data_IF_367143340564
#
_entry.id   IF_367143340564
#
_cell.length_a   1.000
_cell.length_b   1.000
_cell.length_c   1.000
_cell.angle_alpha   90.00
_cell.angle_beta   90.00
_cell.angle_gamma   90.00
#
_symmetry.space_group_name_H-M   'P 1'
#
loop_
_entity.id
_entity.type
_entity.pdbx_description
1 polymer ?
#
# COMPACT_ATOMS: atom_id res chain seq x y z
N UNK A 1 79.54 -1.60 -8.35
CA UNK A 1 79.19 -2.98 -8.42
C UNK A 1 78.22 -3.59 -7.54
N UNK A 2 77.01 -3.83 -7.57
CA UNK A 2 76.36 -4.59 -7.28
C UNK A 2 74.66 -4.32 -7.79
N UNK A 3 74.18 -5.69 -8.76
CA UNK A 3 73.20 -5.81 -9.23
C UNK A 3 72.09 -6.38 -8.23
N UNK A 4 70.77 -6.12 -8.10
CA UNK A 4 70.03 -7.20 -7.78
C UNK A 4 68.62 -6.79 -7.96
N UNK A 5 67.81 -7.52 -9.74
CA UNK A 5 66.55 -7.19 -10.01
C UNK A 5 65.68 -8.47 -9.21
N UNK A 6 64.52 -8.01 -9.06
CA UNK A 6 63.37 -9.14 -8.32
C UNK A 6 62.19 -8.97 -9.20
N UNK A 7 61.36 -9.46 -9.67
CA UNK A 7 60.13 -8.92 -10.81
C UNK A 7 59.31 -8.53 -9.79
N UNK A 8 58.60 -7.63 -10.49
CA UNK A 8 57.05 -7.09 -11.15
C UNK A 8 56.53 -8.29 -11.48
N UNK A 9 55.11 -8.53 -10.29
CA UNK A 9 54.50 -9.29 -10.87
C UNK A 9 53.26 -8.75 -11.56
N UNK A 10 53.28 -8.96 -12.97
CA UNK A 10 52.48 -8.42 -14.17
C UNK A 10 50.96 -9.43 -14.33
N UNK A 11 50.46 -10.13 -13.29
CA UNK A 11 49.33 -11.12 -13.80
C UNK A 11 48.29 -10.75 -13.69
N UNK A 12 47.94 -9.38 -12.95
CA UNK A 12 46.05 -9.55 -12.29
C UNK A 12 45.56 -7.79 -13.47
N UNK A 13 45.98 -7.93 -14.39
CA UNK A 13 44.91 -6.94 -15.55
C UNK A 13 44.84 -7.24 -16.59
N UNK A 14 44.38 -8.43 -17.25
CA UNK A 14 44.51 -8.93 -18.43
C UNK A 14 43.40 -10.30 -18.54
N UNK A 15 42.46 -10.25 -17.63
CA UNK A 15 41.24 -11.12 -18.09
C UNK A 15 40.24 -10.43 -18.80
N UNK A 16 39.79 -9.55 -18.70
CA UNK A 16 38.45 -8.60 -18.85
C UNK A 16 38.39 -8.30 -20.18
N UNK A 17 38.88 -8.12 -20.94
CA UNK A 17 38.84 -7.74 -22.54
C UNK A 17 38.76 -8.83 -23.68
N UNK A 18 38.50 -10.14 -23.33
CA UNK A 18 37.95 -10.95 -24.23
C UNK A 18 36.47 -11.62 -24.66
N UNK A 19 35.34 -11.23 -23.60
CA UNK A 19 34.04 -11.32 -23.94
C UNK A 19 33.51 -10.27 -24.69
N UNK A 20 33.53 -8.93 -25.74
CA UNK A 20 32.71 -8.49 -26.08
C UNK A 20 33.01 -8.03 -27.35
N UNK A 21 34.14 -9.06 -28.10
CA UNK A 21 34.07 -8.66 -29.30
C UNK A 21 33.58 -10.10 -30.42
N UNK A 22 32.75 -10.64 -30.56
CA UNK A 22 31.95 -11.64 -31.09
C UNK A 22 30.51 -11.50 -31.13
N UNK A 23 29.78 -10.60 -30.83
CA UNK A 23 28.63 -10.53 -31.52
C UNK A 23 27.82 -9.40 -32.07
N UNK A 24 28.46 -8.98 -33.50
CA UNK A 24 28.39 -8.06 -34.85
C UNK A 24 28.70 -8.77 -36.02
N UNK A 25 28.07 -8.67 -37.42
CA UNK A 25 28.29 -10.02 -38.53
C UNK A 25 28.12 -11.01 -38.19
N UNK A 26 27.39 -11.55 -39.21
CA UNK A 26 26.97 -11.66 -39.87
C UNK A 26 25.39 -11.92 -40.65
N UNK A 27 24.90 -11.39 -41.66
CA UNK A 27 23.60 -11.52 -42.38
C UNK A 27 23.59 -12.91 -43.53
N UNK A 28 22.91 -13.36 -43.79
CA UNK A 28 21.96 -14.22 -45.10
C UNK A 28 22.05 -15.49 -45.17
N UNK A 29 20.62 -15.85 -45.85
CA UNK A 29 20.16 -17.51 -46.17
C UNK A 29 20.74 -18.31 -47.05
N UNK A 30 20.28 -19.36 -47.64
CA UNK A 30 18.83 -20.14 -47.65
C UNK A 30 19.15 -22.14 -46.57
N UNK A 31 18.25 -22.44 -46.54
CA UNK A 31 17.83 -23.68 -46.05
C UNK A 31 18.77 -25.00 -47.04
N UNK A 32 19.11 -26.17 -46.64
CA UNK A 32 17.91 -27.44 -46.93
C UNK A 32 17.99 -28.65 -45.65
N UNK A 33 16.66 -29.06 -46.14
CA UNK A 33 16.23 -30.50 -45.12
C UNK A 33 17.28 -31.73 -44.66
N UNK A 34 17.28 -32.21 -43.58
CA UNK A 34 17.98 -33.19 -43.07
C UNK A 34 17.50 -33.54 -41.69
N UNK A 35 16.62 -34.99 -41.47
CA UNK A 35 16.36 -35.37 -40.91
C UNK A 35 17.10 -36.12 -39.91
N UNK A 36 16.68 -35.70 -38.67
CA UNK A 36 17.26 -37.06 -37.29
C UNK A 36 16.18 -36.58 -36.30
N UNK A 37 15.00 -37.29 -35.28
CA UNK A 37 15.10 -37.66 -33.90
C UNK A 37 14.31 -36.86 -33.24
N UNK A 38 13.41 -36.45 -32.75
CA UNK A 38 12.44 -35.55 -31.94
C UNK A 38 12.84 -36.39 -30.86
N UNK A 39 13.32 -35.95 -29.83
CA UNK A 39 12.78 -36.30 -28.18
C UNK A 39 12.01 -35.68 -28.03
N UNK A 40 10.87 -37.01 -27.29
CA UNK A 40 9.25 -36.57 -26.82
C UNK A 40 9.13 -35.01 -26.27
N UNK A 41 7.98 -34.33 -26.83
CA UNK A 41 7.07 -33.49 -26.31
C UNK A 41 6.64 -33.45 -24.52
N UNK A 42 7.42 -32.48 -24.08
CA UNK A 42 6.96 -31.73 -22.78
C UNK A 42 5.48 -31.39 -22.93
N UNK A 43 4.39 -32.48 -22.18
CA UNK A 43 3.14 -31.52 -22.24
C UNK A 43 2.84 -30.09 -21.51
N UNK A 44 2.42 -29.41 -23.00
CA UNK A 44 2.33 -27.67 -22.72
C UNK A 44 0.68 -27.64 -21.85
N UNK A 45 0.45 -28.11 -20.82
CA UNK A 45 -0.96 -28.09 -20.29
C UNK A 45 -0.67 -27.92 -18.56
N UNK A 46 0.37 -27.09 -18.54
CA UNK A 46 0.31 -27.05 -17.03
C UNK A 46 0.30 -25.19 -16.46
N UNK A 47 -0.97 -24.91 -16.31
CA UNK A 47 -1.37 -23.71 -14.89
C UNK A 47 -2.38 -22.97 -15.66
N UNK A 48 -3.46 -23.14 -15.38
CA UNK A 48 -3.44 -21.80 -13.79
C UNK A 48 -4.17 -22.59 -12.88
N UNK A 49 -3.88 -23.35 -11.82
CA UNK A 49 -4.52 -24.09 -10.67
C UNK A 49 -4.51 -23.55 -9.21
N UNK A 50 -3.32 -21.73 -9.69
CA UNK A 50 -3.08 -20.80 -8.55
C UNK A 50 -4.77 -19.77 -8.36
N UNK A 51 -4.98 -19.60 -9.62
CA UNK A 51 -5.89 -18.42 -9.54
C UNK A 51 -7.62 -18.49 -9.13
N UNK A 52 -7.63 -19.74 -9.70
CA UNK A 52 -9.24 -20.66 -9.35
C UNK A 52 -8.32 -21.16 -7.72
N UNK A 53 -7.67 -21.20 -6.72
CA UNK A 53 -7.80 -21.39 -5.71
C UNK A 53 -7.02 -19.90 -4.36
N UNK A 54 -6.84 -19.14 -5.38
CA UNK A 54 -7.07 -17.63 -4.54
C UNK A 54 -8.42 -16.80 -4.42
N UNK A 55 -8.87 -17.58 -5.66
CA UNK A 55 -10.35 -16.44 -6.25
C UNK A 55 -11.24 -16.18 -4.68
N UNK A 56 -11.71 -17.92 -3.62
CA UNK A 56 -12.27 -17.66 -2.47
C UNK A 56 -11.62 -16.83 -1.57
N UNK A 57 -10.36 -16.57 -1.39
CA UNK A 57 -9.54 -15.67 -0.29
C UNK A 57 -9.75 -14.87 -1.12
N UNK A 58 -9.63 -13.93 -2.36
CA UNK A 58 -10.13 -12.71 -2.95
C UNK A 58 -11.22 -12.58 -2.19
N UNK A 59 -12.30 -13.38 -2.95
CA UNK A 59 -14.02 -12.73 -2.50
C UNK A 59 -13.79 -12.98 -0.81
N UNK A 60 -13.56 -13.52 -0.33
CA UNK A 60 -13.46 -13.63 1.33
C UNK A 60 -12.57 -12.03 1.95
N UNK A 61 -11.84 -11.59 1.63
CA UNK A 61 -10.99 -10.36 1.76
C UNK A 61 -12.20 -9.39 1.16
N UNK A 62 -12.15 -9.12 -0.23
CA UNK A 62 -13.44 -8.00 -0.53
C UNK A 62 -14.54 -8.02 0.15
N UNK A 63 -15.60 -9.15 0.46
CA UNK A 63 -16.44 -8.88 1.42
C UNK A 63 -16.19 -8.48 2.86
N UNK A 64 -15.12 -8.58 3.60
CA UNK A 64 -14.24 -8.08 4.67
C UNK A 64 -14.46 -6.75 4.60
N UNK A 65 -13.26 -6.21 3.73
CA UNK A 65 -13.42 -4.95 3.36
C UNK A 65 -14.88 -3.92 2.98
N UNK A 66 -15.76 -4.73 2.29
CA UNK A 66 -16.96 -4.15 2.48
C UNK A 66 -17.58 -3.94 3.44
N UNK A 67 -17.19 -4.95 4.05
CA UNK A 67 -17.82 -4.90 5.79
C UNK A 67 -17.69 -3.75 6.89
N UNK A 68 -15.91 -3.77 6.52
CA UNK A 68 -15.71 -2.72 7.56
C UNK A 68 -16.06 -1.55 6.78
N UNK A 69 -16.30 -0.86 5.44
CA UNK A 69 -16.61 0.39 5.22
C UNK A 69 -18.27 0.60 5.68
N UNK A 70 -19.33 -0.73 5.45
CA UNK A 70 -20.14 -0.38 5.83
C UNK A 70 -20.87 -0.15 7.59
N UNK A 71 -19.57 -0.94 7.84
CA UNK A 71 -20.03 -1.18 9.75
C UNK A 71 -19.40 0.16 10.30
N UNK A 72 -18.59 0.92 9.33
CA UNK A 72 -18.08 2.67 10.26
C UNK A 72 -19.24 3.72 11.04
N UNK A 73 -20.57 3.12 11.14
CA UNK A 73 -21.37 3.72 11.49
C UNK A 73 -21.24 2.93 13.27
N UNK A 74 -20.77 1.95 13.51
CA UNK A 74 -20.57 1.61 14.64
C UNK A 74 -19.68 1.16 15.73
N UNK A 75 -18.93 1.98 16.27
CA UNK A 75 -17.71 1.44 17.36
C UNK A 75 -17.88 0.58 17.72
N UNK A 76 -17.32 -0.52 17.41
CA UNK A 76 -16.92 -1.82 18.85
C UNK A 76 -15.37 -2.45 18.17
N UNK A 77 -14.86 -2.38 18.88
CA UNK A 77 -13.36 -2.83 18.86
C UNK A 77 -12.96 -4.12 18.44
N UNK A 78 -12.16 -4.17 17.10
CA UNK A 78 -11.93 -5.40 17.00
C UNK A 78 -10.56 -6.03 17.30
N UNK A 79 -10.42 -7.02 17.18
CA UNK A 79 -8.71 -7.82 17.75
C UNK A 79 -7.87 -7.72 17.15
N UNK A 80 -7.91 -6.93 16.12
CA UNK A 80 -6.81 -6.40 15.12
C UNK A 80 -6.02 -5.28 16.20
N UNK A 81 -6.75 -4.31 17.24
CA UNK A 81 -6.50 -3.45 17.98
C UNK A 81 -5.81 -4.48 19.10
N UNK A 82 -5.85 -5.50 19.84
CA UNK A 82 -4.82 -6.24 20.12
C UNK A 82 -3.49 -6.72 19.87
N UNK A 83 -3.38 -7.34 19.14
CA UNK A 83 -1.94 -8.19 18.21
C UNK A 83 -2.06 -7.83 17.28
N UNK A 84 -0.13 -7.58 16.53
CA UNK A 84 0.35 -7.46 15.50
C UNK A 84 -0.02 -8.12 14.50
N UNK A 85 0.41 -8.45 13.47
CA UNK A 85 -0.24 -9.32 12.27
C UNK A 85 1.33 -9.90 11.94
N UNK A 86 2.14 -9.23 12.54
CA UNK A 86 3.40 -9.09 11.97
C UNK A 86 4.21 -9.43 13.53
N UNK A 87 5.02 -10.40 14.21
CA UNK A 87 5.50 -10.18 15.16
C UNK A 87 7.13 -9.60 15.62
N UNK A 88 7.53 -8.82 14.05
CA UNK A 88 8.32 -8.06 14.21
C UNK A 88 8.35 -6.76 14.83
N UNK A 89 6.66 -6.21 14.82
CA UNK A 89 6.25 -4.89 14.77
C UNK A 89 5.74 -4.83 16.52
N UNK A 90 5.76 -6.55 17.37
CA UNK A 90 5.18 -6.02 18.89
C UNK A 90 5.78 -4.92 19.05
N UNK A 91 6.99 -4.64 19.44
CA UNK A 91 7.90 -3.76 20.00
C UNK A 91 6.76 -1.93 19.76
N UNK A 92 6.53 -1.87 18.54
CA UNK A 92 5.96 -0.48 18.30
C UNK A 92 4.44 -0.45 18.86
N UNK A 93 3.73 -1.63 18.57
CA UNK A 93 2.29 -1.81 19.13
C UNK A 93 2.41 -1.31 20.56
N UNK A 94 3.42 -2.02 21.17
CA UNK A 94 3.27 -1.92 23.01
C UNK A 94 3.99 -0.25 23.05
N UNK A 95 4.54 0.56 22.33
CA UNK A 95 4.67 1.55 22.62
C UNK A 95 3.42 2.90 22.28
N UNK A 96 2.93 2.06 20.97
CA UNK A 96 1.73 2.91 20.76
C UNK A 96 0.62 2.88 21.24
N UNK A 97 0.50 1.53 22.63
CA UNK A 97 -0.55 1.35 23.24
C UNK A 97 -0.33 2.29 24.63
N UNK A 98 0.88 2.87 24.80
CA UNK A 98 1.29 3.51 26.46
C UNK A 98 0.41 5.02 26.04
N UNK A 99 -0.94 5.33 26.98
CA UNK A 99 -1.38 6.50 26.90
C UNK A 99 -0.61 7.59 26.64
N UNK A 100 -0.15 8.76 26.31
CA UNK A 100 0.60 9.61 26.23
C UNK A 100 0.38 10.65 27.59
N UNK A 101 1.36 10.94 28.33
CA UNK A 101 1.35 11.30 29.69
C UNK A 101 0.89 12.87 29.08
N UNK A 102 0.38 13.35 29.29
CA UNK A 102 -0.47 14.36 29.23
C UNK A 102 0.88 15.49 29.71
N UNK A 103 1.48 15.75 29.44
CA UNK A 103 2.55 17.21 29.23
C UNK A 103 1.89 18.09 28.68
N UNK A 104 1.63 18.90 29.90
CA UNK A 104 0.72 19.86 29.70
C UNK A 104 2.18 21.20 29.25
N UNK A 105 1.68 21.38 27.51
CA UNK A 105 2.48 22.81 27.32
C UNK A 105 2.55 23.58 27.20
N UNK A 106 2.61 24.02 28.52
CA UNK A 106 2.90 25.37 28.75
C UNK A 106 4.05 25.87 28.03
N UNK A 107 3.80 26.62 27.02
CA UNK A 107 4.79 27.51 26.20
C UNK A 107 5.33 28.75 27.40
N UNK A 108 5.94 28.55 28.47
CA UNK A 108 6.83 29.68 28.54
C UNK A 108 7.19 30.08 27.94
N UNK A 109 7.62 31.00 27.19
CA UNK A 109 7.90 32.69 26.73
C UNK A 109 9.18 32.58 28.21
N UNK A 110 10.33 31.84 28.19
CA UNK A 110 11.47 32.73 29.46
C UNK A 110 11.95 32.97 28.50
N UNK A 111 12.17 34.50 27.92
CA UNK A 111 13.07 34.99 27.60
C UNK A 111 14.36 35.64 29.09
N UNK A 112 15.33 34.69 29.15
CA UNK A 112 16.03 35.14 30.17
C UNK A 112 17.32 34.25 30.21
N UNK A 113 18.46 35.24 29.13
CA UNK A 113 19.68 34.01 28.94
C UNK A 113 20.74 34.24 30.08
N UNK A 114 20.28 34.72 31.35
CA UNK A 114 20.83 34.67 32.59
C UNK A 114 20.50 34.40 33.62
N UNK A 115 20.45 33.03 33.77
CA UNK A 115 20.71 32.66 35.13
C UNK A 115 21.07 31.85 35.38
N UNK A 116 22.32 31.89 36.03
CA UNK A 116 23.89 31.40 36.23
C UNK A 116 23.67 30.06 37.07
N UNK A 117 22.93 29.58 37.63
CA UNK A 117 22.67 28.45 38.45
C UNK A 117 21.96 27.14 37.76
N UNK A 118 22.33 26.63 36.99
CA UNK A 118 21.76 25.22 36.12
C UNK A 118 22.52 24.52 36.93
N UNK A 119 21.41 23.84 37.97
CA UNK A 119 22.41 22.37 38.29
C UNK A 119 22.05 21.51 37.40
N UNK A 120 23.24 20.70 37.94
CA UNK A 120 23.54 19.23 37.02
C UNK A 120 22.71 18.55 36.26
N UNK A 121 21.08 18.34 37.07
CA UNK A 121 20.01 17.83 37.08
C UNK A 121 19.51 18.82 35.99
N UNK A 122 19.47 20.17 36.03
CA UNK A 122 19.02 21.03 34.53
C UNK A 122 19.34 20.61 33.47
N UNK A 123 20.46 20.44 33.69
CA UNK A 123 21.20 20.71 32.28
C UNK A 123 21.23 19.16 31.92
N UNK A 124 20.70 17.76 32.55
CA UNK A 124 20.56 16.33 32.30
C UNK A 124 19.31 16.42 31.71
N UNK A 125 18.25 17.52 32.18
CA UNK A 125 16.90 17.33 31.56
C UNK A 125 16.88 18.33 30.39
N UNK A 126 17.26 19.11 30.09
CA UNK A 126 18.10 20.06 28.76
C UNK A 126 17.83 19.15 27.48
N UNK A 127 19.30 17.83 28.10
CA UNK A 127 19.98 17.48 27.31
C UNK A 127 18.67 16.23 26.35
N UNK A 128 18.05 15.59 27.19
CA UNK A 128 16.83 15.16 26.95
C UNK A 128 16.01 15.48 26.41
N UNK A 129 15.37 16.73 26.72
CA UNK A 129 14.19 17.91 25.70
C UNK A 129 14.75 18.11 24.26
N UNK A 130 16.13 18.48 23.83
CA UNK A 130 16.44 18.50 22.81
C UNK A 130 17.14 17.78 22.24
N UNK A 131 17.25 16.27 21.95
CA UNK A 131 18.17 15.46 21.38
C UNK A 131 18.95 15.75 19.82
N UNK A 132 18.19 16.85 19.36
CA UNK A 132 19.02 17.94 18.05
C UNK A 132 19.83 18.96 19.46
N UNK A 133 21.40 18.74 19.13
CA UNK A 133 22.26 19.98 19.66
C UNK A 133 23.03 19.87 17.98
N UNK A 134 22.64 21.14 17.89
CA UNK A 134 23.64 21.91 16.71
C UNK A 134 25.44 22.28 17.45
N UNK A 135 25.38 21.06 17.52
CA UNK A 135 26.92 20.61 17.97
C UNK A 135 27.41 19.69 16.94
N UNK A 136 27.92 20.46 15.69
CA UNK A 136 28.38 19.55 14.25
C UNK A 136 29.68 19.19 14.44
N UNK A 137 29.81 18.65 15.86
CA UNK A 137 31.19 17.93 15.89
C UNK A 137 30.64 16.22 16.58
N UNK A 138 29.24 16.44 16.60
CA UNK A 138 28.93 14.99 17.47
C UNK A 138 27.73 14.32 16.50
N UNK A 139 27.77 14.69 15.04
CA UNK A 139 27.03 13.82 14.00
C UNK A 139 27.93 12.98 13.24
N UNK A 140 27.64 11.61 12.97
CA UNK A 140 28.65 10.94 12.40
C UNK A 140 27.87 11.55 10.98
N UNK A 141 26.89 12.11 10.24
CA UNK A 141 26.97 12.46 8.85
C UNK A 141 27.45 14.11 8.85
N UNK A 142 28.31 14.82 10.09
CA UNK A 142 28.69 16.12 9.47
C UNK A 142 29.48 15.90 8.74
N UNK A 143 29.53 16.84 8.32
CA UNK A 143 30.47 17.25 6.94
C UNK A 143 32.06 16.62 7.23
N UNK A 144 32.97 16.17 6.71
CA UNK A 144 33.74 15.37 6.78
C UNK A 144 35.24 16.86 7.15
N UNK A 145 36.12 16.60 8.56
CA UNK A 145 36.62 17.13 9.09
C UNK A 145 37.88 17.89 8.01
N UNK A 146 37.18 18.95 7.89
CA UNK A 146 37.98 20.10 6.96
C UNK A 146 39.35 20.92 6.87
N UNK A 147 39.94 20.57 7.97
CA UNK A 147 41.11 21.03 8.69
C UNK A 147 42.23 21.11 7.59
N UNK A 148 42.23 20.10 6.43
CA UNK A 148 43.53 19.49 5.91
C UNK A 148 43.20 19.41 4.13
N UNK A 149 41.79 20.24 3.85
CA UNK A 149 41.65 20.66 2.66
C UNK A 149 42.13 21.90 1.94
N UNK A 150 42.61 22.40 1.10
CA UNK A 150 42.96 23.43 0.56
C UNK A 150 41.51 24.12 -0.16
N UNK A 151 41.72 25.52 0.43
CA UNK A 151 40.43 26.27 -0.48
C UNK A 151 39.74 26.32 -1.55
N UNK A 152 40.91 25.98 -2.77
CA UNK A 152 39.95 25.69 -3.81
C UNK A 152 39.71 24.32 -3.95
N UNK A 153 40.24 23.45 -3.00
CA UNK A 153 39.16 21.44 -3.16
C UNK A 153 37.79 22.09 -1.93
N UNK A 154 37.88 22.82 -1.20
CA UNK A 154 36.69 23.15 -0.53
C UNK A 154 35.64 23.84 -1.76
N UNK A 155 36.07 24.60 -2.41
CA UNK A 155 34.97 25.40 -3.35
C UNK A 155 35.29 24.35 -4.75
N UNK A 156 35.83 23.07 -5.07
CA UNK A 156 35.30 22.22 -6.03
C UNK A 156 33.88 21.14 -5.18
N UNK A 157 34.30 20.81 -4.07
CA UNK A 157 33.59 19.94 -3.23
C UNK A 157 32.22 20.62 -3.39
N UNK A 158 31.78 22.24 -2.56
CA UNK A 158 30.74 22.42 -2.84
C UNK A 158 30.08 22.92 -3.81
N UNK A 159 30.68 23.08 -5.26
CA UNK A 159 30.29 23.19 -6.47
C UNK A 159 29.72 22.00 -6.75
N UNK A 160 30.34 20.70 -6.46
CA UNK A 160 29.68 19.73 -6.33
C UNK A 160 28.43 19.55 -6.10
N UNK A 161 28.32 19.65 -4.33
CA UNK A 161 27.36 19.81 -4.01
C UNK A 161 26.11 20.75 -4.40
N UNK A 162 25.97 21.79 -4.54
CA UNK A 162 25.11 22.56 -4.84
C UNK A 162 24.85 21.86 -6.43
N UNK A 163 25.63 21.44 -7.07
CA UNK A 163 25.08 20.97 -8.20
C UNK A 163 24.08 19.29 -7.84
N UNK A 164 24.19 18.82 -7.52
CA UNK A 164 23.39 17.49 -7.25
C UNK A 164 22.42 17.82 -6.13
N UNK A 165 22.51 18.87 -5.92
CA UNK A 165 21.59 19.31 -5.07
C UNK A 165 20.35 20.09 -6.17
N UNK A 166 21.20 20.88 -6.88
CA UNK A 166 19.63 21.65 -7.71
C UNK A 166 19.19 20.29 -8.59
N UNK A 167 19.67 19.30 -8.76
CA UNK A 167 19.72 17.94 -10.07
C UNK A 167 18.34 17.32 -8.94
N UNK A 168 18.33 17.27 -7.27
CA UNK A 168 17.48 17.03 -6.84
C UNK A 168 15.91 17.50 -6.86
N UNK A 169 16.70 18.72 -6.39
CA UNK A 169 15.41 19.66 -6.73
C UNK A 169 14.25 19.72 -7.94
N UNK A 170 15.24 19.38 -9.09
CA UNK A 170 14.78 19.49 -10.31
C UNK A 170 13.99 18.19 -10.47
N UNK A 171 13.94 17.24 -9.79
CA UNK A 171 13.84 15.61 -9.93
C UNK A 171 12.63 16.12 -8.83
N UNK A 172 12.44 16.52 -7.84
CA UNK A 172 11.27 16.71 -6.85
C UNK A 172 10.40 17.35 -7.72
N UNK A 173 11.12 19.22 -8.08
CA UNK A 173 9.48 19.91 -8.71
C UNK A 173 9.07 19.35 -10.14
N UNK A 174 9.24 18.00 -10.55
CA UNK A 174 9.08 17.70 -11.53
C UNK A 174 7.87 16.35 -11.25
N UNK A 175 8.04 15.90 -10.01
CA UNK A 175 6.92 14.91 -9.17
C UNK A 175 6.15 15.92 -8.42
N UNK A 176 6.61 17.08 -7.83
CA UNK A 176 5.80 18.33 -7.31
C UNK A 176 4.13 18.38 -8.35
N UNK A 177 5.03 18.73 -9.75
CA UNK A 177 4.73 18.84 -10.68
C UNK A 177 3.52 18.02 -11.59
N UNK A 178 3.74 16.58 -10.82
CA UNK A 178 2.82 15.63 -11.29
C UNK A 178 1.60 15.51 -10.35
N UNK A 179 2.28 15.65 -9.31
CA UNK A 179 1.40 15.34 -8.29
C UNK A 179 0.05 16.46 -7.80
N UNK A 180 0.66 17.56 -9.00
CA UNK A 180 -0.68 18.81 -8.51
C UNK A 180 -1.29 18.44 -10.10
N UNK A 181 -1.11 17.65 -10.87
CA UNK A 181 -1.89 17.46 -12.16
C UNK A 181 -2.85 15.98 -11.61
N UNK A 182 -1.90 15.27 -11.05
CA UNK A 182 -2.76 14.09 -10.38
C UNK A 182 -4.20 14.83 -9.09
N UNK A 183 -3.57 15.78 -8.63
CA UNK A 183 -4.79 16.39 -8.01
C UNK A 183 -5.94 17.34 -8.45
N UNK A 184 -5.61 18.18 -9.66
CA UNK A 184 -6.50 19.01 -10.17
C UNK A 184 -7.50 17.71 -10.96
N UNK A 185 -7.24 16.12 -11.41
CA UNK A 185 -7.93 15.22 -11.96
C UNK A 185 -8.54 15.09 -10.89
N UNK A 186 -8.41 14.76 -9.60
CA UNK A 186 -8.93 14.42 -8.25
C UNK A 186 -10.23 15.21 -8.06
N UNK A 187 -9.64 16.32 -8.53
CA UNK A 187 -10.87 17.14 -7.78
C UNK A 187 -11.92 17.07 -9.16
N UNK A 188 -11.81 17.31 -10.79
CA UNK A 188 -12.88 17.05 -11.69
C UNK A 188 -13.56 15.69 -11.11
N UNK A 189 -13.16 14.75 -11.13
CA UNK A 189 -13.54 13.35 -10.66
C UNK A 189 -14.54 13.70 -9.70
N UNK A 190 -13.90 13.90 -8.50
CA UNK A 190 -14.75 13.93 -7.26
C UNK A 190 -16.12 15.19 -7.37
N UNK A 191 -16.06 16.75 -8.25
CA UNK A 191 -17.23 17.26 -8.73
C UNK A 191 -18.01 16.35 -9.66
N UNK A 192 -17.63 15.27 -10.92
CA UNK A 192 -18.23 14.45 -11.47
C UNK A 192 -19.07 13.44 -10.35
N UNK A 193 -18.16 12.64 -9.20
CA UNK A 193 -18.97 12.28 -8.23
C UNK A 193 -20.24 12.78 -7.27
N UNK A 194 -20.51 14.05 -7.28
CA UNK A 194 -21.36 14.75 -6.69
C UNK A 194 -22.89 14.77 -7.91
N UNK A 195 -22.14 14.89 -9.36
CA UNK A 195 -23.63 14.55 -9.84
C UNK A 195 -24.09 12.92 -9.98
N UNK A 196 -23.07 12.10 -9.87
CA UNK A 196 -23.83 10.77 -9.58
C UNK A 196 -24.47 10.55 -8.59
N UNK A 197 -24.01 11.46 -7.58
CA UNK A 197 -24.85 10.75 -6.01
C UNK A 197 -25.97 11.64 -6.13
N UNK A 198 -26.18 12.55 -6.69
CA UNK A 198 -27.66 13.10 -6.91
C UNK A 198 -28.69 12.19 -7.83
N UNK A 199 -28.04 11.35 -8.89
CA UNK A 199 -28.52 10.10 -9.35
C UNK A 199 -29.17 8.91 -9.02
N UNK A 200 -28.01 8.33 -8.12
CA UNK A 200 -27.84 7.56 -6.57
C UNK A 200 -28.99 8.14 -5.99
N UNK A 201 -29.02 8.95 -5.49
CA UNK A 201 -30.28 9.66 -4.54
C UNK A 201 -31.62 9.44 -5.23
N UNK A 202 -32.15 10.15 -6.72
CA UNK A 202 -33.03 9.91 -7.42
C UNK A 202 -33.50 7.99 -7.40
N UNK A 203 -32.19 7.49 -7.63
CA UNK A 203 -32.45 6.15 -8.01
C UNK A 203 -32.79 5.42 -6.76
N UNK A 204 -32.56 5.59 -5.40
CA UNK A 204 -32.58 5.65 -4.40
C UNK A 204 -34.33 6.05 -3.92
N UNK A 205 -34.66 6.98 -3.78
CA UNK A 205 -36.29 7.32 -4.02
C UNK A 205 -37.01 7.01 -4.48
N UNK A 206 -36.60 6.30 -6.15
CA UNK A 206 -37.25 5.72 -6.70
C UNK A 206 -37.91 4.05 -6.24
N UNK A 207 -36.64 3.54 -5.54
CA UNK A 207 -36.46 2.13 -5.37
C UNK A 207 -37.07 2.01 -4.44
N UNK A 208 -36.96 3.38 -3.01
CA UNK A 208 -37.91 3.23 -1.48
C UNK A 208 -39.56 3.63 -1.99
N UNK A 209 -39.96 4.26 -2.98
CA UNK A 209 -41.35 4.34 -3.54
C UNK A 209 -42.05 2.71 -4.20
N UNK A 210 -40.99 2.41 -4.59
CA UNK A 210 -41.40 0.91 -4.84
C UNK A 210 -41.49 0.02 -4.00
N UNK A 211 -40.42 -0.42 -3.58
CA UNK A 211 -40.40 -1.15 -1.94
C UNK A 211 -41.76 -0.50 -1.31
N UNK A 212 -41.71 0.82 -0.71
CA UNK A 212 -43.09 1.09 0.01
C UNK A 212 -44.71 0.31 -0.66
N UNK A 213 -44.52 0.93 -2.27
CA UNK A 213 -46.04 0.07 -3.10
C UNK A 213 -45.88 -1.15 -2.69
N UNK A 214 -44.68 -2.54 -3.10
CA UNK A 214 -44.88 -3.57 -2.30
C UNK A 214 -45.14 -4.47 -1.40
N UNK A 215 -44.73 -3.54 -0.55
CA UNK A 215 -44.93 -3.92 1.03
C UNK A 215 -46.29 -3.92 1.51
N UNK A 216 -46.74 -2.32 0.56
CA UNK A 216 -48.42 -2.47 0.56
C UNK A 216 -49.08 -3.16 -0.01
N UNK A 217 -48.80 -4.25 -1.12
CA UNK A 217 -49.65 -5.00 -1.54
C UNK A 217 -49.32 -5.98 -1.01
N UNK A 218 -48.23 -6.43 -0.44
CA UNK A 218 -47.88 -7.70 0.56
C UNK A 218 -48.68 -7.87 1.77
N UNK A 219 -48.95 -6.35 2.14
CA UNK A 219 -49.89 -6.48 3.41
C UNK A 219 -51.05 -7.09 2.76
N UNK A 220 -51.44 -6.00 1.88
CA UNK A 220 -53.24 -6.53 1.09
C UNK A 220 -53.12 -8.25 0.96
N UNK A 221 -52.13 -8.68 0.69
CA UNK A 221 -52.08 -9.72 -0.09
C UNK A 221 -52.45 -11.23 1.59
N UNK A 222 -51.86 -10.32 2.16
CA UNK A 222 -51.17 -11.20 3.61
C UNK A 222 -52.51 -10.90 4.09
N UNK A 223 -53.19 -10.16 4.42
CA UNK A 223 -54.42 -9.97 5.15
C UNK A 223 -55.78 -10.41 4.34
N UNK A 224 -55.92 -10.57 3.04
CA UNK A 224 -56.80 -11.51 2.22
C UNK A 224 -56.37 -13.09 2.07
N UNK A 225 -55.24 -13.48 2.84
CA UNK A 225 -54.97 -14.43 2.68
C UNK A 225 -55.65 -15.09 4.69
N UNK A 226 -54.99 -14.52 5.21
CA UNK A 226 -55.66 -14.10 6.94
C UNK A 226 -57.40 -14.86 6.65
N UNK A 227 -58.03 -13.87 6.00
CA UNK A 227 -59.67 -13.87 5.71
C UNK A 227 -59.90 -15.22 5.12
N UNK A 228 -59.16 -15.41 3.75
CA UNK A 228 -59.70 -16.85 2.99
C UNK A 228 -58.76 -18.12 3.59
N UNK A 229 -57.90 -18.11 4.34
CA UNK A 229 -57.11 -19.25 4.60
C UNK A 229 -57.55 -20.86 5.03
N UNK A 230 -58.78 -20.42 6.01
CA UNK A 230 -58.99 -21.97 6.19
C UNK A 230 -59.63 -22.28 4.61
N UNK A 231 -60.71 -21.39 4.13
CA UNK A 231 -61.43 -22.56 2.51
C UNK A 231 -60.08 -22.31 1.44
N UNK A 232 -58.84 -22.05 1.43
CA UNK A 232 -57.94 -22.40 0.63
C UNK A 232 -57.05 -23.56 1.33
N UNK A 233 -57.32 -23.71 1.94
CA UNK A 233 -56.95 -24.99 2.84
C UNK A 233 -57.67 -26.25 2.65
N UNK A 234 -58.92 -25.84 3.27
CA UNK A 234 -59.66 -26.73 2.39
C UNK A 234 -59.88 -27.63 1.25
N UNK A 235 -59.89 -26.48 0.34
CA UNK A 235 -59.61 -26.78 -1.35
C UNK A 235 -58.22 -27.47 -1.50
N UNK A 236 -57.28 -27.20 -1.09
CA UNK A 236 -56.32 -27.59 -1.34
C UNK A 236 -55.74 -28.94 -0.91
N UNK A 237 -56.78 -29.26 0.50
CA UNK A 237 -57.12 -31.22 0.32
C UNK A 237 -57.71 -31.73 0.21
N UNK A 238 -58.87 -31.34 -0.43
CA UNK A 238 -59.51 -31.63 -1.56
C UNK A 238 -58.86 -32.22 -2.87
N UNK A 239 -58.13 -31.05 -3.45
CA UNK A 239 -56.87 -31.66 -4.65
C UNK A 239 -56.28 -32.77 -3.89
N UNK A 240 -55.21 -32.55 -3.23
CA UNK A 240 -54.64 -33.42 -2.54
C UNK A 240 -55.39 -34.70 -2.48
N UNK A 241 -56.17 -35.21 -1.90
CA UNK A 241 -57.19 -36.25 -2.17
C UNK A 241 -57.69 -36.78 -3.48
N UNK A 242 -58.44 -35.80 -4.32
CA UNK A 242 -58.15 -36.24 -5.90
C UNK A 242 -56.74 -36.86 -6.34
N UNK A 243 -56.07 -36.37 -6.30
CA UNK A 243 -54.55 -36.62 -6.77
C UNK A 243 -54.15 -37.98 -6.13
N UNK A 244 -54.86 -37.92 -4.70
CA UNK A 244 -54.21 -39.30 -4.28
C UNK A 244 -54.82 -40.44 -5.19
N UNK A 245 -56.43 -40.30 -5.58
CA UNK A 245 -57.13 -41.37 -5.35
C UNK A 245 -56.61 -41.82 -7.11
N UNK A 246 -56.39 -40.83 -7.77
CA UNK A 246 -55.78 -41.17 -9.13
C UNK A 246 -54.49 -41.82 -9.19
N UNK A 247 -53.76 -41.85 -8.25
CA UNK A 247 -52.63 -41.85 -8.36
C UNK A 247 -52.40 -43.49 -7.76
N UNK A 248 -53.04 -43.47 -6.59
CA UNK A 248 -53.30 -45.08 -5.75
C UNK A 248 -54.41 -45.89 -6.91
N UNK A 249 -55.61 -45.73 -7.67
CA UNK A 249 -56.22 -46.32 -8.60
C UNK A 249 -55.73 -46.43 -9.96
#
# INVERSE_FOLDING_TARGET
MARSQGPWNSSALASNLSNRKSKIQETSTPSPLGSSEYPSTPNLLTYPRSITSQLPRLKSQLTELTSQFDASSQTLTSPTLKTPNNPSLAPDFAAAQKKPRQVSKSVRFTDNPSSSDSSAAEAANRAALFPYRDDPSSDPDAAPNQDHLDNQQIHEYHRQTIQDQDDQLDQLGASIGRQRELSMQIGDELDGQVMLLDDVEEGVDRHTAQFQRARGRLDRFSRKAKENWSLTVIVVLIIILVLLIVITK
#
